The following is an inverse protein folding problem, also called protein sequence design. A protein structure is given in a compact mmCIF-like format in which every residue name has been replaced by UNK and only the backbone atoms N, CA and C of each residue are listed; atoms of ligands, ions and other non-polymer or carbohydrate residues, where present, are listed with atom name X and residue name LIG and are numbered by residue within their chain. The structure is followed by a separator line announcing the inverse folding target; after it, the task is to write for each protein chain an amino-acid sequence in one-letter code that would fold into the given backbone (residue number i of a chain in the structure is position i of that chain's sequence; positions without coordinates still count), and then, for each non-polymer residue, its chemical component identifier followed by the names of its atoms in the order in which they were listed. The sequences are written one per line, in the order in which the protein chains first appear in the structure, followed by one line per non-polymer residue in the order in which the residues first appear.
data_IF_166268749786
#
_entry.id   IF_166268749786
#
_cell.length_a   1.000
_cell.length_b   1.000
_cell.length_c   1.000
_cell.angle_alpha   90.00
_cell.angle_beta   90.00
_cell.angle_gamma   90.00
#
_symmetry.space_group_name_H-M   'P 1'
#
loop_
_entity.id
_entity.type
_entity.pdbx_description
1 polymer ?
#
# COMPACT_ATOMS: atom_id res chain seq x y z
N UNK A 1 -30.54 16.12 -4.08
CA UNK A 1 -29.58 15.06 -4.53
C UNK A 1 -28.10 14.52 -4.38
N UNK A 2 -26.85 15.63 -4.58
CA UNK A 2 -25.94 15.91 -4.20
C UNK A 2 -25.79 15.64 -2.87
N UNK A 3 -26.28 16.53 -1.89
CA UNK A 3 -26.35 16.50 -0.73
C UNK A 3 -25.80 15.31 -0.19
N UNK A 4 -27.45 14.56 -0.17
CA UNK A 4 -27.72 13.80 0.53
C UNK A 4 -26.80 12.49 0.02
N UNK A 5 -26.12 12.27 -1.12
CA UNK A 5 -25.18 11.44 -1.87
C UNK A 5 -23.64 11.80 -1.11
N UNK A 6 -23.61 12.82 -0.96
CA UNK A 6 -22.37 13.10 0.26
C UNK A 6 -22.13 13.06 1.32
N UNK A 7 -23.50 13.06 1.68
CA UNK A 7 -23.74 12.75 3.42
C UNK A 7 -22.99 12.06 4.26
N UNK A 8 -22.95 10.80 3.46
CA UNK A 8 -21.91 9.44 4.40
C UNK A 8 -20.51 10.25 4.58
N UNK A 9 -20.00 10.37 3.34
CA UNK A 9 -18.73 10.25 3.21
C UNK A 9 -18.55 11.84 4.12
N UNK A 10 -19.38 13.37 4.27
CA UNK A 10 -19.13 14.30 5.21
C UNK A 10 -18.82 13.79 6.42
N UNK A 11 -20.13 12.94 6.75
CA UNK A 11 -20.15 12.70 8.08
C UNK A 11 -18.84 11.58 8.43
N UNK A 12 -18.73 10.67 7.53
CA UNK A 12 -17.02 9.75 8.07
C UNK A 12 -15.47 10.97 8.50
N UNK A 13 -15.98 12.05 7.66
CA UNK A 13 -14.37 12.73 7.53
C UNK A 13 -14.75 13.65 9.33
N UNK A 14 -16.08 14.05 9.49
CA UNK A 14 -16.46 14.64 10.54
C UNK A 14 -16.10 13.85 12.15
N UNK A 15 -17.13 12.35 11.69
CA UNK A 15 -16.29 11.58 12.67
C UNK A 15 -15.07 11.43 13.38
N UNK A 16 -14.14 11.03 12.25
CA UNK A 16 -13.17 10.91 11.93
C UNK A 16 -12.19 12.14 12.82
N UNK A 17 -12.53 13.10 11.87
CA UNK A 17 -11.53 14.28 12.49
C UNK A 17 -12.09 15.34 13.69
N UNK A 18 -13.01 15.53 13.61
CA UNK A 18 -13.77 16.56 15.02
C UNK A 18 -14.26 15.63 16.06
N UNK A 19 -15.11 14.41 15.67
CA UNK A 19 -15.11 13.93 16.84
C UNK A 19 -14.18 12.66 17.21
N UNK A 20 -12.92 12.55 16.44
CA UNK A 20 -11.88 11.77 16.46
C UNK A 20 -12.58 10.22 16.99
N UNK A 21 -13.48 10.00 16.26
CA UNK A 21 -14.20 8.26 16.56
C UNK A 21 -13.37 7.60 16.06
N UNK A 22 -13.46 5.91 16.14
CA UNK A 22 -12.73 5.04 15.54
C UNK A 22 -13.43 5.09 13.83
N UNK A 23 -12.18 4.51 12.75
CA UNK A 23 -12.83 4.42 11.73
C UNK A 23 -13.94 3.24 11.77
N UNK A 24 -14.15 2.18 12.37
CA UNK A 24 -15.65 1.39 12.24
C UNK A 24 -16.53 2.08 12.94
N UNK A 25 -16.27 2.74 14.12
CA UNK A 25 -17.56 3.42 14.26
C UNK A 25 -18.44 4.08 13.46
N UNK A 26 -16.94 5.58 12.75
CA UNK A 26 -17.40 6.30 11.58
C UNK A 26 -18.42 5.58 10.35
N UNK A 27 -17.27 4.56 9.80
CA UNK A 27 -17.83 3.79 8.94
C UNK A 27 -19.64 2.94 8.95
N UNK A 28 -19.82 2.35 10.29
CA UNK A 28 -20.95 2.40 10.50
C UNK A 28 -21.67 3.16 10.24
N UNK A 29 -21.68 4.70 11.53
CA UNK A 29 -22.83 5.49 11.12
C UNK A 29 -23.03 5.77 9.71
N UNK A 30 -21.72 6.04 8.99
CA UNK A 30 -21.87 6.06 7.29
C UNK A 30 -22.86 5.41 6.72
N UNK A 31 -22.94 3.87 6.99
CA UNK A 31 -23.46 3.20 6.31
C UNK A 31 -25.01 3.21 6.33
N UNK A 32 -25.20 3.41 8.46
CA UNK A 32 -26.27 4.11 8.64
C UNK A 32 -26.89 5.25 7.81
N UNK A 33 -26.56 6.04 7.59
CA UNK A 33 -27.15 7.22 6.53
C UNK A 33 -26.83 6.83 5.56
N UNK A 34 -26.10 6.14 4.95
CA UNK A 34 -26.74 5.49 3.22
C UNK A 34 -27.73 4.51 3.14
N UNK A 35 -28.08 4.01 4.05
CA UNK A 35 -28.99 2.95 4.00
C UNK A 35 -30.30 3.59 4.34
N UNK A 36 -30.46 4.67 5.81
CA UNK A 36 -31.31 5.92 5.30
C UNK A 36 -32.25 6.42 4.37
N UNK A 37 -30.85 7.10 3.59
CA UNK A 37 -30.98 7.75 2.60
C UNK A 37 -31.29 7.24 1.25
N UNK A 38 -31.18 5.66 1.15
CA UNK A 38 -31.18 4.72 0.07
C UNK A 38 -32.71 4.59 0.11
N UNK A 39 -33.09 4.23 1.16
CA UNK A 39 -34.50 3.72 1.58
C UNK A 39 -35.47 4.97 1.32
N UNK A 40 -35.09 5.83 2.11
CA UNK A 40 -36.62 6.91 1.89
C UNK A 40 -36.37 8.38 1.76
N UNK A 41 -35.06 8.95 0.79
CA UNK A 41 -34.80 9.89 0.10
C UNK A 41 -34.54 9.40 -1.36
N UNK A 42 -33.92 8.46 -1.24
CA UNK A 42 -34.15 7.70 -2.73
C UNK A 42 -35.21 6.34 -3.01
N UNK A 43 -35.71 6.49 -2.49
CA UNK A 43 -36.96 5.41 -2.37
C UNK A 43 -36.51 3.92 -3.13
N UNK A 44 -35.37 3.49 -2.56
CA UNK A 44 -34.65 2.25 -2.85
C UNK A 44 -35.61 1.47 -1.98
N UNK A 45 -36.30 0.15 -3.04
CA UNK A 45 -36.65 -0.58 -2.39
C UNK A 45 -36.05 -1.60 -1.88
N UNK A 46 -36.99 -2.82 -0.69
CA UNK A 46 -35.87 -3.51 -0.03
C UNK A 46 -35.13 -4.95 -1.05
N UNK A 47 -35.11 -5.16 -2.24
CA UNK A 47 -34.75 -5.30 -2.89
C UNK A 47 -33.10 -5.12 -3.49
N UNK A 48 -33.39 -3.65 -3.71
CA UNK A 48 -32.22 -2.59 -4.15
C UNK A 48 -31.12 -2.49 -2.76
N UNK A 49 -31.75 -2.25 -1.71
CA UNK A 49 -31.05 -2.14 -0.60
C UNK A 49 -30.40 -3.87 0.01
N UNK A 50 -30.87 -4.53 -0.52
CA UNK A 50 -30.29 -6.06 -0.50
C UNK A 50 -28.93 -6.36 -1.36
N UNK A 51 -29.44 -5.63 -2.65
CA UNK A 51 -28.51 -6.16 -4.03
C UNK A 51 -26.82 -5.31 -3.47
N UNK A 52 -27.32 -3.69 -2.94
CA UNK A 52 -26.32 -2.98 -3.15
C UNK A 52 -25.38 -3.06 -1.75
N UNK A 53 -25.91 -3.73 -0.75
CA UNK A 53 -25.27 -4.57 0.49
C UNK A 53 -24.46 -6.09 0.38
N UNK A 54 -25.27 -6.92 -1.27
CA UNK A 54 -24.91 -7.99 -1.31
C UNK A 54 -23.31 -7.27 -2.51
N UNK A 55 -23.51 -6.37 -3.50
CA UNK A 55 -21.98 -6.08 -3.93
C UNK A 55 -20.95 -5.37 -3.06
N UNK A 56 -21.52 -4.43 -2.22
CA UNK A 56 -20.34 -3.89 -0.92
C UNK A 56 -20.05 -4.99 -0.43
N UNK A 57 -20.64 -6.28 0.35
CA UNK A 57 -19.85 -6.99 0.90
C UNK A 57 -18.86 -7.88 0.19
N UNK A 58 -19.24 -8.38 -1.36
CA UNK A 58 -18.34 -8.48 -2.50
C UNK A 58 -17.29 -7.95 -2.35
N UNK A 59 -17.30 -6.56 -2.90
CA UNK A 59 -16.19 -5.89 -2.79
C UNK A 59 -15.63 -5.60 -1.20
N UNK A 60 -15.71 -5.33 -0.45
CA UNK A 60 -15.01 -5.55 1.00
C UNK A 60 -14.61 -6.92 0.93
N UNK A 61 -14.85 -7.76 0.90
CA UNK A 61 -14.31 -9.51 0.35
C UNK A 61 -13.13 -9.62 -0.29
N UNK A 62 -13.04 -8.83 -1.29
CA UNK A 62 -12.05 -8.70 -2.36
C UNK A 62 -10.78 -8.10 -1.59
N UNK A 63 -11.25 -6.79 -1.33
CA UNK A 63 -10.20 -6.05 -0.22
C UNK A 63 -9.71 -6.82 0.85
N UNK A 64 -10.22 -7.45 1.54
CA UNK A 64 -9.93 -7.94 2.94
C UNK A 64 -9.50 -8.98 2.85
N UNK A 65 -8.89 -9.97 1.41
CA UNK A 65 -8.31 -11.03 1.12
C UNK A 65 -7.10 -10.20 0.75
N UNK A 66 -6.76 -9.18 -0.24
CA UNK A 66 -5.34 -8.66 -0.23
C UNK A 66 -4.81 -7.93 0.94
N UNK A 67 -5.97 -6.99 2.01
CA UNK A 67 -4.65 -6.67 2.79
C UNK A 67 -4.67 -7.90 4.16
N UNK A 68 -5.35 -9.20 4.21
CA UNK A 68 -4.95 -10.48 4.97
C UNK A 68 -3.63 -10.69 4.09
N UNK A 69 -3.67 -10.84 2.73
CA UNK A 69 -2.33 -11.58 2.64
C UNK A 69 -0.97 -11.16 2.59
N UNK A 70 -1.24 -9.55 2.57
CA UNK A 70 -0.25 -8.48 2.41
C UNK A 70 0.15 -8.59 4.25
N UNK A 71 -0.81 -8.74 4.54
CA UNK A 71 -0.57 -8.66 6.28
C UNK A 71 0.53 -10.07 6.86
N UNK A 72 -0.20 -11.01 5.94
CA UNK A 72 0.46 -12.21 6.45
C UNK A 72 2.25 -12.21 5.87
N UNK A 73 2.27 -11.74 4.77
CA UNK A 73 3.45 -11.84 4.13
C UNK A 73 4.77 -10.77 5.16
N UNK A 74 3.32 -9.90 5.39
CA UNK A 74 4.74 -8.70 6.70
C UNK A 74 5.18 -9.68 7.57
N UNK A 75 3.71 -10.09 8.70
CA UNK A 75 4.24 -10.78 9.63
C UNK A 75 5.11 -12.52 9.49
N UNK A 76 5.01 -12.65 8.45
CA UNK A 76 6.29 -13.98 8.24
C UNK A 76 7.84 -13.38 7.60
N UNK A 77 7.91 -12.01 7.43
CA UNK A 77 8.97 -11.35 7.34
C UNK A 77 9.57 -10.84 8.69
N UNK A 78 8.63 -10.49 9.59
CA UNK A 78 8.61 -9.91 10.80
C UNK A 78 9.33 -10.87 11.56
N UNK A 79 8.47 -11.84 11.96
CA UNK A 79 9.29 -12.98 12.89
C UNK A 79 10.16 -13.34 12.59
N UNK A 80 10.65 -13.43 11.38
CA UNK A 80 12.16 -14.38 11.16
C UNK A 80 12.88 -13.06 11.16
N UNK A 81 12.51 -11.92 11.40
CA UNK A 81 13.52 -10.66 12.07
C UNK A 81 14.35 -10.11 10.68
N UNK A 82 13.79 -10.22 9.61
CA UNK A 82 14.22 -9.84 8.05
C UNK A 82 14.48 -8.27 8.24
N UNK A 83 13.56 -7.36 8.82
CA UNK A 83 13.51 -6.18 9.00
C UNK A 83 14.23 -5.96 9.92
N UNK A 84 15.09 -6.03 10.96
CA UNK A 84 16.11 -5.59 11.83
C UNK A 84 17.43 -5.72 10.51
N UNK A 85 17.39 -7.10 10.08
CA UNK A 85 18.70 -6.93 9.38
C UNK A 85 18.50 -6.10 8.18
N UNK A 86 17.53 -5.55 7.35
CA UNK A 86 17.39 -4.53 6.56
C UNK A 86 17.98 -3.05 6.71
N UNK A 87 17.67 -3.09 8.38
CA UNK A 87 18.00 -2.07 8.83
C UNK A 87 19.21 -1.53 9.11
N UNK A 88 19.80 -2.64 9.81
CA UNK A 88 21.10 -2.63 10.06
C UNK A 88 21.71 -2.43 9.25
N UNK A 89 21.90 -3.20 7.98
CA UNK A 89 22.31 -3.48 6.91
C UNK A 89 22.57 -2.11 6.00
N UNK A 90 21.12 -1.47 6.03
CA UNK A 90 20.87 0.08 5.04
C UNK A 90 21.73 0.74 6.38
N UNK A 91 21.65 0.82 7.47
CA UNK A 91 22.91 1.67 7.95
C UNK A 91 24.11 1.84 7.61
N UNK A 92 24.85 0.35 7.28
CA UNK A 92 26.01 0.45 7.02
C UNK A 92 26.42 1.03 5.84
N UNK A 93 25.16 0.49 4.63
CA UNK A 93 25.54 0.98 3.21
C UNK A 93 25.32 2.21 3.03
N UNK A 94 24.82 3.00 4.46
CA UNK A 94 24.01 4.26 3.54
C UNK A 94 25.12 5.41 4.41
N UNK A 95 25.96 5.71 5.21
CA UNK A 95 26.60 6.80 5.87
C UNK A 95 26.17 7.80 5.94
N UNK A 96 25.63 8.65 4.90
CA UNK A 96 24.78 9.52 4.97
C UNK A 96 23.30 9.45 5.15
N UNK A 97 23.67 10.55 6.45
CA UNK A 97 22.13 9.97 6.90
C UNK A 97 20.88 10.66 6.45
N UNK A 98 20.89 11.99 5.77
CA UNK A 98 19.92 12.37 4.73
C UNK A 98 19.75 11.31 4.10
N UNK A 99 20.41 10.49 3.04
CA UNK A 99 20.40 9.30 1.83
C UNK A 99 19.28 7.96 2.80
N UNK A 100 20.03 8.00 3.52
CA UNK A 100 19.31 7.09 4.84
C UNK A 100 18.04 7.36 5.22
N UNK A 101 18.01 8.59 5.72
CA UNK A 101 16.21 8.89 5.99
C UNK A 101 15.42 8.88 4.75
N UNK A 102 15.92 9.85 3.58
CA UNK A 102 15.25 8.97 2.36
C UNK A 102 14.52 8.14 2.23
N UNK A 103 15.91 6.93 2.19
CA UNK A 103 15.30 5.80 1.51
C UNK A 103 14.76 5.03 2.90
N UNK A 104 14.67 5.23 4.25
CA UNK A 104 13.75 4.46 5.09
C UNK A 104 12.61 5.23 5.31
N UNK A 105 11.96 6.32 5.10
CA UNK A 105 10.62 7.39 5.32
C UNK A 105 10.38 7.76 3.81
N UNK A 106 10.90 7.43 2.77
CA UNK A 106 9.84 7.68 1.39
C UNK A 106 10.32 6.06 0.58
N UNK A 107 12.06 5.64 0.25
CA UNK A 107 11.96 4.95 -0.83
C UNK A 107 11.18 3.07 -0.35
N UNK A 108 11.66 3.16 0.68
CA UNK A 108 11.53 1.79 1.18
C UNK A 108 10.02 1.42 1.45
N UNK A 109 9.28 2.82 1.81
CA UNK A 109 7.94 2.63 2.36
C UNK A 109 7.31 2.66 0.60
N UNK A 110 7.98 3.71 0.06
CA UNK A 110 7.13 3.84 -1.50
C UNK A 110 7.12 1.88 -2.20
N UNK A 111 8.03 0.95 -2.10
CA UNK A 111 7.70 -0.27 -2.35
C UNK A 111 7.00 -1.12 -1.28
N UNK A 112 7.23 -1.26 0.01
CA UNK A 112 6.14 -1.42 0.75
C UNK A 112 4.79 -1.05 0.25
N UNK A 113 4.20 0.43 0.03
CA UNK A 113 3.30 0.54 -0.65
C UNK A 113 2.71 -0.25 -2.37
N UNK A 114 3.49 -0.08 -2.68
CA UNK A 114 3.41 -1.34 -4.31
C UNK A 114 3.01 -2.48 -3.58
N UNK A 115 3.15 -3.22 -2.77
CA UNK A 115 3.13 -4.51 -2.15
C UNK A 115 1.38 -4.50 -1.05
N UNK A 116 1.64 -4.19 -0.17
CA UNK A 116 0.75 -4.65 0.60
C UNK A 116 -0.07 -2.81 1.41
N UNK A 117 0.29 -1.62 1.16
CA UNK A 117 -0.66 -0.95 1.43
C UNK A 117 -1.06 -0.81 2.99
N UNK A 118 -2.35 -0.20 3.11
CA UNK A 118 -2.95 -0.27 4.41
C UNK A 118 -2.91 -0.04 6.08
N UNK A 119 -1.66 1.03 5.80
CA UNK A 119 -0.44 1.44 6.58
C UNK A 119 -0.06 0.12 7.09
N UNK A 120 0.61 -0.62 6.27
CA UNK A 120 1.42 -2.04 7.05
C UNK A 120 2.79 -0.69 6.63
N UNK A 121 3.00 0.18 5.79
CA UNK A 121 4.42 0.79 5.18
C UNK A 121 4.53 1.42 6.57
N UNK A 122 4.00 2.57 7.11
CA UNK A 122 3.96 2.98 8.47
C UNK A 122 4.43 2.13 9.60
N UNK A 123 3.43 0.65 9.53
CA UNK A 123 3.89 -0.47 10.73
C UNK A 123 5.22 -0.67 10.99
N UNK A 124 5.53 -0.70 9.27
CA UNK A 124 7.22 -1.14 9.20
C UNK A 124 8.19 -0.31 9.43
N UNK A 125 7.74 0.77 8.37
CA UNK A 125 8.52 1.87 8.32
C UNK A 125 9.36 3.07 9.70
N UNK A 126 7.85 3.09 10.62
CA UNK A 126 7.75 3.93 11.91
C UNK A 126 9.54 3.00 12.88
N UNK A 127 9.30 2.05 13.20
CA UNK A 127 10.42 1.36 13.75
C UNK A 127 11.80 1.51 13.55
N UNK A 128 11.81 1.27 11.78
CA UNK A 128 13.15 1.33 11.33
C UNK A 128 13.75 2.87 11.37
N UNK A 129 12.78 3.91 11.63
CA UNK A 129 13.02 5.29 11.69
C UNK A 129 13.33 5.39 13.01
N UNK A 130 13.02 5.10 14.44
CA UNK A 130 12.91 4.88 15.37
C UNK A 130 14.55 4.73 15.69
N UNK A 131 15.18 3.75 14.63
CA UNK A 131 16.09 2.74 15.06
C UNK A 131 17.17 3.54 14.23
N UNK A 132 17.05 4.31 13.43
CA UNK A 132 17.97 5.19 13.49
C UNK A 132 18.06 6.78 13.68
N UNK A 133 17.23 6.92 14.73
CA UNK A 133 17.46 8.15 15.56
C UNK A 133 15.93 9.51 15.35
N UNK A 134 15.42 8.59 14.40
CA UNK A 134 14.34 9.65 14.00
C UNK A 134 13.12 9.87 15.41
N UNK A 135 12.24 11.19 15.57
CA UNK A 135 11.66 11.24 16.40
C UNK A 135 10.45 10.31 16.37
N UNK A 136 9.62 10.07 17.26
CA UNK A 136 8.41 9.34 17.44
C UNK A 136 7.39 9.81 16.50
N UNK A 137 7.11 11.01 16.58
CA UNK A 137 6.01 12.00 15.91
C UNK A 137 6.65 11.89 14.46
N UNK A 138 7.38 12.15 13.87
CA UNK A 138 8.33 12.35 12.49
C UNK A 138 8.94 10.64 11.89
N UNK A 139 8.54 9.89 13.01
CA UNK A 139 8.99 8.49 12.79
C UNK A 139 7.64 7.57 11.67
N UNK A 140 6.29 8.41 12.27
CA UNK A 140 4.99 8.01 11.63
C UNK A 140 4.71 8.84 10.68
N UNK A 141 5.23 10.03 10.49
CA UNK A 141 4.88 11.54 9.55
C UNK A 141 5.67 10.91 8.12
N UNK A 142 6.74 10.73 7.85
CA UNK A 142 7.56 10.26 7.37
C UNK A 142 7.57 9.29 5.80
N UNK A 143 7.24 8.14 6.64
CA UNK A 143 6.57 6.92 5.86
C UNK A 143 5.36 7.19 5.28
N UNK A 144 4.23 8.03 6.22
CA UNK A 144 3.06 8.76 5.53
C UNK A 144 2.99 9.40 4.27
N UNK A 145 4.17 10.26 4.21
CA UNK A 145 4.59 11.09 3.42
C UNK A 145 4.76 10.44 1.97
N UNK A 146 5.96 9.35 2.60
CA UNK A 146 6.77 8.62 1.04
C UNK A 146 5.69 7.82 0.75
N UNK A 147 4.92 7.19 1.59
CA UNK A 147 4.09 6.09 0.51
C UNK A 147 2.73 6.60 -0.19
N UNK A 148 2.11 8.24 -0.01
CA UNK A 148 1.46 8.83 -0.55
C UNK A 148 0.91 8.54 -2.42
N UNK A 149 2.00 8.60 -2.69
CA UNK A 149 1.87 8.64 -4.18
C UNK A 149 2.06 7.71 -4.83
N UNK A 150 2.06 6.33 -4.15
CA UNK A 150 1.80 4.87 -4.32
C UNK A 150 0.08 4.70 -4.49
N UNK A 151 -0.94 5.67 -3.40
CA UNK A 151 -2.66 5.23 -2.75
C UNK A 151 -3.04 4.65 -3.95
N UNK A 152 -3.28 4.83 -5.34
CA UNK A 152 -3.99 4.78 -6.05
C UNK A 152 -3.37 3.38 -6.68
N UNK A 153 -1.96 3.13 -7.30
CA UNK A 153 -1.54 1.95 -7.60
C UNK A 153 -0.77 1.20 -7.18
N UNK A 154 -0.75 1.09 -5.91
CA UNK A 154 -0.37 0.86 -4.69
C UNK A 154 -1.14 -0.78 -4.28
N UNK A 155 -0.94 -1.39 -3.72
CA UNK A 155 -1.24 -2.63 -3.49
C UNK A 155 -1.54 -3.39 -4.69
N UNK A 156 -1.01 -3.37 -5.86
CA UNK A 156 -0.93 -3.96 -6.99
C UNK A 156 -2.30 -3.38 -7.58
N UNK A 157 -2.24 -2.07 -7.79
CA UNK A 157 -3.50 -1.38 -8.29
C UNK A 157 -4.82 -1.49 -7.74
N UNK A 158 -5.37 -2.23 -6.29
CA UNK A 158 -6.38 -2.33 -5.85
C UNK A 158 -7.43 -1.42 -5.55
N UNK A 159 -6.59 0.12 -5.69
CA UNK A 159 -7.51 1.09 -5.27
C UNK A 159 -8.18 2.03 -6.66
N UNK A 160 -6.82 1.52 -7.56
CA UNK A 160 -7.06 1.38 -9.21
C UNK A 160 -8.41 0.96 -9.47
N UNK A 161 -8.29 -0.23 -9.33
CA UNK A 161 -9.65 -1.16 -10.14
C UNK A 161 -11.02 -1.26 -9.55
N UNK A 162 -10.95 -0.40 -8.21
CA UNK A 162 -12.10 -0.09 -7.60
C UNK A 162 -12.36 1.11 -7.89
N UNK A 163 -11.34 2.20 -8.54
CA UNK A 163 -11.84 3.53 -8.87
C UNK A 163 -12.18 3.39 -10.90
N UNK A 164 -11.66 2.48 -11.06
CA UNK A 164 -12.34 2.42 -12.63
C UNK A 164 -13.61 1.39 -12.76
N UNK A 165 -13.76 0.57 -11.95
CA UNK A 165 -14.81 -0.31 -11.50
C UNK A 165 -16.44 0.88 -11.55
N UNK A 166 -16.08 1.53 -10.40
CA UNK A 166 -16.76 2.74 -10.00
C UNK A 166 -17.14 3.83 -10.93
N UNK A 167 -16.55 4.19 -11.84
CA UNK A 167 -16.58 5.30 -12.83
C UNK A 167 -16.97 4.73 -14.37
N UNK A 168 -17.10 3.20 -13.93
CA UNK A 168 -17.08 2.26 -15.41
C UNK A 168 -15.95 2.65 -16.80
N UNK A 169 -15.00 2.49 -15.97
CA UNK A 169 -13.56 2.75 -16.92
C UNK A 169 -13.41 0.97 -18.12
N UNK A 170 -13.75 1.25 -18.87
CA UNK A 170 -13.38 -0.27 -19.66
C UNK A 170 -12.18 -0.87 -19.49
N UNK A 171 -11.62 -2.01 -19.21
CA UNK A 171 -10.04 -2.04 -19.57
C UNK A 171 -9.49 -2.20 -21.07
N UNK A 172 -8.80 -1.56 -21.59
CA UNK A 172 -8.10 -1.47 -22.74
C UNK A 172 -9.43 -0.13 -23.29
N UNK A 173 -9.87 1.02 -22.81
CA UNK A 173 -10.20 1.44 -23.61
C UNK A 173 -9.41 3.06 -23.21
N UNK A 174 -10.00 4.05 -24.73
CA UNK A 174 -8.67 5.48 -24.42
C UNK A 174 -8.87 5.88 -22.97
N UNK A 175 -10.46 6.29 -22.41
CA UNK A 175 -10.70 6.77 -21.31
C UNK A 175 -10.05 6.18 -20.21
N UNK A 176 -10.04 4.97 -20.15
CA UNK A 176 -8.78 4.47 -19.15
C UNK A 176 -7.38 4.66 -18.89
N UNK A 177 -6.79 4.49 -20.44
CA UNK A 177 -5.75 5.00 -20.62
C UNK A 177 -5.36 6.25 -20.12
N UNK A 178 -6.17 7.49 -20.57
CA UNK A 178 -5.81 8.21 -20.34
C UNK A 178 -6.22 8.87 -18.58
N UNK A 179 -7.19 8.60 -18.21
CA UNK A 179 -7.22 8.48 -16.77
C UNK A 179 -5.63 7.95 -15.82
N UNK A 180 -5.64 7.07 -16.10
CA UNK A 180 -4.70 6.09 -15.56
C UNK A 180 -3.33 7.39 -15.33
N UNK A 181 -3.02 7.47 -17.02
CA UNK A 181 -1.70 8.19 -17.09
C UNK A 181 -2.43 10.33 -16.26
N UNK A 182 -3.26 10.06 -16.52
CA UNK A 182 -3.23 11.86 -15.95
C UNK A 182 -3.34 11.97 -14.25
N UNK A 183 -3.61 10.43 -13.45
CA UNK A 183 -3.49 10.35 -12.19
C UNK A 183 -2.07 9.93 -11.94
N UNK A 184 -1.12 9.47 -12.72
CA UNK A 184 0.06 9.18 -12.55
C UNK A 184 1.48 10.19 -12.48
N UNK A 185 0.44 11.30 -12.96
CA UNK A 185 1.30 12.56 -13.68
C UNK A 185 1.00 13.31 -12.43
N UNK A 186 -0.18 13.24 -11.86
CA UNK A 186 -0.50 13.95 -10.50
C UNK A 186 0.13 13.55 -9.59
N UNK A 187 0.28 11.96 -8.97
CA UNK A 187 0.96 11.25 -8.26
C UNK A 187 2.27 11.70 -8.38
N UNK A 188 2.75 11.75 -9.30
CA UNK A 188 4.28 12.25 -9.76
C UNK A 188 4.91 13.44 -9.15
N UNK A 189 4.10 14.58 -8.96
CA UNK A 189 4.23 15.60 -8.94
C UNK A 189 4.20 15.75 -6.99
N UNK A 190 3.16 14.68 -6.35
CA UNK A 190 3.27 14.35 -5.07
C UNK A 190 4.53 14.04 -4.63
N UNK A 191 4.92 12.82 -5.67
CA UNK A 191 6.01 11.83 -5.19
C UNK A 191 7.34 12.91 -4.98
N UNK A 192 7.28 13.80 -5.90
CA UNK A 192 8.43 14.91 -5.93
C UNK A 192 8.67 16.09 -5.07
N UNK A 193 7.31 16.23 -4.42
CA UNK A 193 6.73 16.92 -3.20
C UNK A 193 7.48 16.28 -1.85
N UNK A 194 6.90 14.99 -1.84
CA UNK A 194 7.53 14.43 -0.56
C UNK A 194 9.02 14.47 -0.52
N UNK A 195 9.69 14.11 -1.69
CA UNK A 195 10.86 13.97 -1.05
C UNK A 195 11.65 15.27 -0.93
N UNK A 196 10.81 16.28 -1.27
CA UNK A 196 11.67 17.76 -1.08
C UNK A 196 11.43 18.16 0.06
N UNK A 197 10.11 17.65 0.88
CA UNK A 197 9.45 17.89 2.20
C UNK A 197 10.02 17.32 3.16
N UNK A 198 10.71 16.04 3.01
CA UNK A 198 11.48 15.01 3.64
C UNK A 198 12.99 16.21 3.89
N UNK A 199 13.39 16.07 3.11
CA UNK A 199 14.60 17.03 2.74
C UNK A 199 14.57 18.39 3.54
N UNK A 200 13.36 19.37 3.82
CA UNK A 200 13.33 20.29 4.34
C UNK A 200 12.96 20.42 5.82
N UNK A 201 11.90 19.03 6.29
CA UNK A 201 12.42 19.21 7.51
C UNK A 201 13.48 18.33 8.26
N UNK A 202 13.74 17.56 7.42
CA UNK A 202 15.80 17.52 8.04
C UNK A 202 16.87 18.35 8.09
N UNK A 203 16.38 18.89 7.22
CA UNK A 203 17.87 20.11 7.09
C UNK A 203 17.96 21.30 6.68
N UNK A 204 16.19 21.91 6.32
CA UNK A 204 16.46 23.08 5.90
C UNK A 204 16.70 23.21 4.08
N UNK A 205 17.61 24.65 4.15
CA UNK A 205 18.45 24.75 3.11
C UNK A 205 19.41 23.58 2.80
N UNK A 206 19.69 23.72 3.86
CA UNK A 206 21.55 22.59 3.50
C UNK A 206 21.08 21.45 2.96
N UNK A 207 19.98 20.42 3.79
CA UNK A 207 19.48 19.31 3.01
C UNK A 207 18.71 19.35 1.93
N UNK A 208 17.95 20.34 1.55
CA UNK A 208 17.52 20.57 0.30
C UNK A 208 18.74 20.57 -0.90
N UNK A 209 19.23 21.44 -0.57
CA UNK A 209 20.80 21.59 -1.48
C UNK A 209 21.04 19.90 -1.55
N UNK A 210 21.61 19.27 -0.64
CA UNK A 210 22.59 18.17 -0.84
C UNK A 210 22.12 17.10 -0.84
N UNK A 211 20.12 16.97 -0.47
CA UNK A 211 19.16 16.26 -1.44
C UNK A 211 18.66 16.27 -2.66
N UNK A 212 18.73 17.05 -3.04
CA UNK A 212 18.47 17.24 -4.83
C UNK A 212 18.41 16.84 -5.64
N UNK A 213 20.28 16.37 -5.93
CA UNK A 213 20.24 15.10 -6.61
C UNK A 213 19.50 13.84 -6.84
N UNK A 214 19.10 13.65 -5.37
CA UNK A 214 19.25 11.92 -5.06
C UNK A 214 16.94 11.73 -5.25
N UNK A 215 16.87 13.66 -4.63
CA UNK A 215 15.64 12.96 -4.98
C UNK A 215 14.62 13.50 -6.27
N UNK A 216 15.39 14.23 -7.52
CA UNK A 216 15.41 14.01 -8.40
C UNK A 216 15.33 13.04 -9.29
N UNK A 217 16.27 12.08 -9.29
CA UNK A 217 16.74 10.75 -9.88
C UNK A 217 15.57 10.60 -9.40
N UNK A 218 15.29 9.63 -7.97
CA UNK A 218 14.70 9.09 -7.31
C UNK A 218 13.32 9.34 -7.71
N UNK A 219 12.68 10.35 -7.60
CA UNK A 219 11.60 10.31 -7.47
C UNK A 219 10.52 10.53 -9.72
N UNK A 220 12.22 10.34 -10.66
CA UNK A 220 12.19 10.26 -11.99
C UNK A 220 12.06 8.75 -12.30
N UNK A 221 12.36 7.99 -11.32
CA UNK A 221 12.53 6.55 -11.65
C UNK A 221 10.92 6.16 -10.94
N UNK A 222 10.20 6.93 -9.58
CA UNK A 222 9.11 6.63 -9.22
C UNK A 222 7.96 7.18 -10.15
N UNK A 223 8.07 8.43 -10.22
CA UNK A 223 6.72 8.59 -11.08
C UNK A 223 6.52 8.79 -12.13
N UNK A 224 7.64 9.16 -12.91
CA UNK A 224 8.32 8.75 -14.60
C UNK A 224 7.83 7.05 -14.73
N UNK A 225 8.27 6.26 -14.37
CA UNK A 225 8.15 4.74 -14.21
C UNK A 225 6.09 4.60 -14.07
N UNK A 226 5.91 4.89 -13.19
CA UNK A 226 4.65 4.48 -12.81
C UNK A 226 3.64 5.48 -14.09
N UNK A 227 4.26 6.49 -14.51
CA UNK A 227 3.60 7.48 -15.83
C UNK A 227 3.62 6.49 -16.69
N UNK A 228 4.87 5.76 -17.60
CA UNK A 228 5.05 4.83 -18.53
C UNK A 228 4.14 3.72 -17.95
N UNK A 229 4.30 3.52 -17.03
CA UNK A 229 3.63 1.36 -16.56
C UNK A 229 2.49 1.78 -16.42
N UNK A 230 1.71 2.75 -15.95
CA UNK A 230 0.20 2.92 -16.62
C UNK A 230 -0.23 2.92 -17.18
N UNK A 231 -0.20 2.62 -18.63
CA UNK A 231 -0.25 2.94 -20.04
C UNK A 231 -0.03 1.35 -20.46
N UNK A 232 0.93 0.55 -19.50
CA UNK A 232 1.27 -0.87 -19.88
C UNK A 232 0.45 -1.95 -18.51
N UNK A 233 0.13 -1.69 -17.71
CA UNK A 233 -0.37 -2.37 -16.73
C UNK A 233 -0.31 -1.35 -15.00
N UNK A 234 -1.52 -0.90 -14.75
CA UNK A 234 -1.45 -0.36 -13.55
C UNK A 234 -0.82 -1.69 -12.17
N UNK A 235 -1.31 -2.47 -12.51
CA UNK A 235 -0.50 -3.52 -11.45
C UNK A 235 0.54 -3.38 -11.09
N UNK A 236 1.54 -3.19 -12.15
CA UNK A 236 2.56 -2.88 -12.01
C UNK A 236 3.45 -1.54 -11.79
N UNK A 237 2.42 -0.50 -12.06
CA UNK A 237 3.12 0.62 -12.49
C UNK A 237 3.74 1.20 -11.26
N UNK A 238 3.24 1.05 -9.86
CA UNK A 238 3.75 1.33 -8.66
C UNK A 238 4.67 0.38 -8.40
N UNK A 239 4.64 -0.42 -8.41
CA UNK A 239 5.73 -2.02 -7.67
C UNK A 239 7.12 -2.15 -8.15
N UNK A 240 6.94 -1.96 -9.58
CA UNK A 240 8.53 -2.20 -10.13
C UNK A 240 9.17 -0.65 -10.23
N UNK A 241 8.72 0.56 -10.52
CA UNK A 241 9.54 1.75 -10.28
C UNK A 241 9.65 1.83 -9.25
N UNK A 242 8.85 1.35 -7.64
CA UNK A 242 9.63 1.28 -6.55
C UNK A 242 10.60 0.32 -6.14
N UNK A 243 10.69 -0.89 -7.17
CA UNK A 243 11.73 -1.52 -6.78
C UNK A 243 13.00 -1.28 -7.42
N UNK A 244 13.05 -0.35 -8.70
CA UNK A 244 14.15 -0.10 -9.95
C UNK A 244 14.60 0.96 -8.28
N UNK A 245 13.89 2.01 -7.53
CA UNK A 245 14.47 3.19 -6.93
C UNK A 245 15.19 2.54 -5.40
N UNK A 246 14.85 1.53 -5.29
CA UNK A 246 15.35 1.15 -4.20
C UNK A 246 17.18 0.55 -4.43
N UNK A 247 17.14 0.03 -5.67
CA UNK A 247 18.37 -0.23 -6.07
C UNK A 247 18.86 1.02 -6.38
N UNK A 248 18.65 1.82 -7.13
CA UNK A 248 19.48 2.81 -7.72
C UNK A 248 19.18 3.87 -6.47
N UNK A 249 18.50 3.91 -4.87
CA UNK A 249 19.50 4.07 -3.78
C UNK A 249 20.32 3.75 -3.29
N UNK A 250 20.64 2.58 -3.19
CA UNK A 250 21.95 1.97 -2.96
C UNK A 250 22.83 2.03 -3.42
N UNK A 251 22.91 2.44 -4.67
CA UNK A 251 23.64 2.75 -5.65
C UNK A 251 24.01 4.19 -5.60
N UNK A 252 23.06 5.10 -5.20
CA UNK A 252 23.51 6.20 -5.23
C UNK A 252 24.41 6.78 -3.75
N UNK A 253 23.98 6.11 -3.01
CA UNK A 253 24.88 5.03 -1.49
C UNK A 253 26.62 5.40 -1.84
N UNK A 254 26.79 4.58 -3.17
CA UNK A 254 28.33 4.29 -3.68
C UNK A 254 28.63 5.43 -3.99
N UNK A 255 28.30 6.63 -4.70
CA UNK A 255 28.56 7.87 -5.29
C UNK A 255 29.36 8.60 -4.50
N UNK A 256 30.33 9.07 -5.26
CA UNK A 256 30.84 10.57 -4.12
C UNK A 256 29.92 11.75 -4.00
N UNK A 257 28.56 11.82 -3.90
CA UNK A 257 27.85 12.70 -3.22
C UNK A 257 27.30 12.07 -2.18
N UNK A 258 27.39 10.55 -2.05
CA UNK A 258 26.39 10.25 -0.62
C UNK A 258 27.46 8.64 -0.22
N UNK A 259 28.80 8.95 -0.58
CA UNK A 259 29.52 7.84 -0.05
C UNK A 259 30.13 8.35 1.31
N UNK A 260 30.03 9.83 1.72
CA UNK A 260 30.84 9.75 3.18
C UNK A 260 29.47 10.25 4.29
N UNK A 261 29.88 10.25 5.27
CA UNK A 261 29.12 10.49 6.61
C UNK A 261 29.15 11.74 6.29
N UNK A 262 27.39 12.16 5.88
CA UNK A 262 27.15 13.74 6.22
C UNK A 262 25.33 13.83 7.02
N UNK A 263 25.96 14.73 7.98
CA UNK A 263 24.51 15.00 8.54
C UNK A 263 24.53 16.48 8.98
N UNK A 264 22.96 17.17 9.88
CA UNK A 264 22.78 18.08 9.92
C UNK A 264 22.35 17.76 11.64
N UNK A 265 23.38 18.42 12.32
CA UNK A 265 23.22 18.34 14.07
C UNK A 265 22.09 18.54 14.57
N UNK A 266 21.47 20.17 14.06
CA UNK A 266 20.07 20.31 14.72
C UNK A 266 19.09 19.93 13.84
N UNK A 267 19.10 18.84 12.99
CA UNK A 267 17.95 18.44 12.14
C UNK A 267 16.53 18.15 13.74
N UNK A 268 15.76 18.77 12.78
CA UNK A 268 14.51 18.88 13.99
C UNK A 268 13.35 17.72 14.02
N UNK A 269 13.73 16.58 13.11
CA UNK A 269 13.23 15.26 12.93
C UNK A 269 13.67 14.35 13.81
N UNK A 270 15.48 14.63 14.09
CA UNK A 270 16.39 13.40 14.60
C UNK A 270 16.01 14.06 16.05
N UNK A 271 16.07 12.74 16.85
CA UNK A 271 16.36 12.62 18.47
C UNK A 271 17.40 11.85 18.50
N UNK A 272 19.07 11.77 18.75
CA UNK A 272 19.79 11.67 18.82
C UNK A 272 19.94 10.68 20.00
N UNK A 273 19.36 11.17 21.37
CA UNK A 273 19.25 11.04 22.78
C UNK A 273 18.85 9.67 22.91
N UNK A 274 17.56 9.38 21.98
CA UNK A 274 16.77 8.25 22.10
C UNK A 274 17.30 7.50 20.93
N UNK A 275 18.72 7.72 20.57
CA UNK A 275 19.08 6.06 19.57
C UNK A 275 18.72 4.86 21.06
N UNK A 276 18.19 4.43 21.11
CA UNK A 276 18.14 3.35 22.16
C UNK A 276 19.33 2.34 21.42
N UNK A 277 19.91 2.09 21.99
CA UNK A 277 21.57 0.64 21.73
C UNK A 277 20.45 0.00 22.30
N UNK A 278 19.16 -0.91 21.58
CA UNK A 278 18.63 -1.88 21.98
C UNK A 278 19.79 -2.75 21.73
N UNK A 279 20.05 -3.20 22.98
CA UNK A 279 20.73 -4.53 23.20
C UNK A 279 21.08 -5.10 22.12
N UNK A 280 21.84 -6.17 21.51
CA UNK A 280 21.57 -6.95 20.26
C UNK A 280 21.01 -7.87 20.48
N UNK A 281 19.53 -7.57 20.07
CA UNK A 281 18.73 -8.83 20.04
C UNK A 281 19.58 -9.56 19.15
N UNK A 282 19.73 -10.78 19.77
CA UNK A 282 20.89 -12.05 18.48
C UNK A 282 19.97 -12.04 17.27
N UNK A 283 20.60 -10.93 16.26
CA UNK A 283 19.89 -11.34 15.26
C UNK A 283 20.14 -12.68 14.25
N UNK A 284 19.45 -12.89 13.42
CA UNK A 284 19.87 -14.34 12.55
C UNK A 284 20.45 -13.70 11.46
N UNK A 285 21.80 -14.82 11.89
CA UNK A 285 22.85 -14.79 10.44
C UNK A 285 21.62 -14.48 9.40
N UNK A 286 21.27 -13.70 8.64
CA UNK A 286 20.77 -13.62 7.16
C UNK A 286 21.63 -12.19 6.62
N UNK A 287 21.66 -12.55 5.68
CA UNK A 287 22.18 -12.02 4.37
C UNK A 287 20.86 -10.68 3.95
N UNK A 288 21.19 -9.37 3.25
CA UNK A 288 20.03 -8.72 2.57
C UNK A 288 18.90 -9.24 1.68
N UNK A 289 19.93 -9.83 0.95
CA UNK A 289 19.04 -10.56 0.00
C UNK A 289 18.38 -12.01 0.12
N UNK A 290 18.81 -12.84 1.45
CA UNK A 290 18.16 -13.85 2.32
C UNK A 290 16.36 -12.98 2.79
N UNK A 291 16.79 -11.75 3.40
CA UNK A 291 15.90 -10.96 4.26
C UNK A 291 14.76 -10.23 3.29
N UNK A 292 15.03 -9.88 1.81
CA UNK A 292 14.07 -9.77 0.64
C UNK A 292 13.69 -10.79 0.19
N UNK A 293 14.03 -12.21 0.40
CA UNK A 293 13.46 -13.49 -0.41
C UNK A 293 11.97 -13.15 -0.93
N UNK A 294 11.25 -12.99 -0.03
CA UNK A 294 9.64 -13.33 0.00
C UNK A 294 8.93 -12.36 -0.98
N UNK A 295 10.07 -10.96 -0.68
CA UNK A 295 9.09 -10.13 -1.92
C UNK A 295 10.16 -10.05 -3.61
N UNK A 296 11.05 -10.50 -3.32
CA UNK A 296 11.72 -11.38 -4.27
C UNK A 296 10.96 -12.15 -5.42
N UNK A 297 10.45 -13.32 -4.44
CA UNK A 297 9.37 -14.36 -4.98
C UNK A 297 8.35 -13.70 -5.64
N UNK A 298 7.84 -12.30 -4.50
CA UNK A 298 6.47 -11.57 -5.15
C UNK A 298 7.00 -10.60 -6.61
N UNK A 299 7.87 -9.95 -6.45
CA UNK A 299 8.72 -9.34 -7.63
C UNK A 299 8.27 -10.22 -8.85
N UNK A 300 8.89 -11.47 -9.34
CA UNK A 300 8.99 -12.50 -9.69
C UNK A 300 7.53 -13.08 -10.30
N UNK A 301 7.07 -13.70 -9.16
CA UNK A 301 5.34 -14.27 -9.48
C UNK A 301 4.86 -12.48 -10.40
N UNK A 302 4.77 -11.70 -9.67
CA UNK A 302 4.10 -10.73 -10.29
C UNK A 302 4.62 -10.33 -11.42
N UNK A 303 5.64 -10.49 -12.01
CA UNK A 303 6.18 -9.99 -13.52
C UNK A 303 5.84 -11.40 -14.63
N UNK A 304 6.15 -12.45 -14.25
CA UNK A 304 5.75 -13.46 -15.12
C UNK A 304 4.06 -13.54 -15.30
N UNK A 305 3.45 -13.37 -14.65
CA UNK A 305 1.97 -13.68 -14.48
C UNK A 305 1.18 -12.51 -14.83
N UNK A 306 1.61 -11.17 -14.86
CA UNK A 306 0.90 -10.17 -15.36
C UNK A 306 2.01 -9.44 -16.61
N UNK A 307 3.43 -9.47 -16.65
CA UNK A 307 4.16 -8.90 -17.82
C UNK A 307 4.01 -9.95 -19.32
N UNK A 308 3.72 -11.40 -18.68
CA UNK A 308 3.99 -12.14 -19.90
C UNK A 308 2.15 -12.55 -20.46
N UNK A 309 1.92 -12.24 -21.43
CA UNK A 309 0.71 -12.25 -22.42
C UNK A 309 -0.12 -13.22 -22.43
N UNK A 310 0.22 -14.99 -22.90
CA UNK A 310 0.13 -16.08 -22.81
C UNK A 310 -0.39 -16.22 -21.20
N UNK A 311 0.90 -16.26 -20.22
CA UNK A 311 0.19 -16.51 -19.07
C UNK A 311 -0.82 -15.88 -17.95
N UNK A 312 -1.07 -14.64 -18.54
CA UNK A 312 -1.98 -13.90 -17.83
C UNK A 312 -3.19 -14.14 -18.22
N UNK A 313 -3.51 -14.68 -19.49
CA UNK A 313 -4.43 -15.27 -20.67
C UNK A 313 -4.98 -16.42 -20.08
N UNK A 314 -3.88 -17.68 -19.80
CA UNK A 314 -4.35 -19.18 -19.12
C UNK A 314 -4.76 -18.87 -17.57
N UNK A 315 -4.04 -18.06 -16.56
CA UNK A 315 -4.45 -18.12 -15.31
C UNK A 315 -5.96 -17.10 -15.35
N UNK A 316 -5.71 -15.99 -15.91
CA UNK A 316 -7.22 -15.03 -16.14
C UNK A 316 -8.40 -15.51 -16.27
N UNK A 317 -8.43 -16.88 -17.05
CA UNK A 317 -9.72 -17.75 -17.12
C UNK A 317 -10.57 -18.38 -16.32
N UNK A 318 -10.04 -18.27 -15.69
CA UNK A 318 -10.76 -18.62 -13.88
C UNK A 318 -11.43 -18.15 -13.15
N UNK A 319 -12.55 -17.00 -13.36
CA UNK A 319 -13.27 -16.12 -13.02
C UNK A 319 -14.15 -16.01 -11.95
N UNK A 320 -14.60 -15.65 -10.87
CA UNK A 320 -15.09 -15.34 -9.51
C UNK A 320 -15.98 -14.38 -9.70
N UNK A 321 -17.22 -14.56 -9.65
CA UNK A 321 -17.92 -13.34 -9.36
C UNK A 321 -19.24 -13.71 -9.25
N UNK A 322 -20.45 -13.16 -8.65
CA UNK A 322 -22.07 -13.39 -8.69
C UNK A 322 -22.76 -12.90 -9.47
N UNK A 323 -24.13 -13.35 -9.71
CA UNK A 323 -24.53 -12.29 -10.70
C UNK A 323 -25.88 -11.38 -9.94
N UNK A 324 -25.98 -10.40 -10.37
CA UNK A 324 -26.78 -9.04 -9.90
C UNK A 324 -28.04 -8.99 -10.73
N UNK A 325 -29.54 -8.98 -10.12
CA UNK A 325 -30.29 -8.37 -10.64
C UNK A 325 -30.30 -7.23 -11.13
N UNK A 326 -31.09 -6.39 -12.34
CA UNK A 326 -31.25 -5.44 -12.29
C UNK A 326 -32.13 -4.67 -11.13
N UNK A 327 -31.89 -3.40 -11.04
CA UNK A 327 -32.91 -2.51 -9.79
C UNK A 327 -33.00 -1.35 -10.02
N UNK A 328 -33.97 -0.50 -9.40
CA UNK A 328 -34.90 0.98 -10.03
C UNK A 328 -34.70 1.29 -8.31
N UNK A 329 -34.74 2.39 -8.69
CA UNK A 329 -35.16 3.40 -7.50
C UNK A 329 -35.88 4.12 -7.88
N UNK A 330 -36.84 5.08 -6.63
CA UNK A 330 -37.66 5.14 -6.95
C UNK A 330 -38.35 6.73 -7.81
N UNK A 331 -36.80 7.23 -8.49
CA UNK A 331 -36.61 8.13 -9.54
C UNK A 331 -36.29 7.70 -10.91
N UNK A 332 -36.63 6.76 -10.66
CA UNK A 332 -36.34 5.42 -12.43
C UNK A 332 -35.32 5.37 -12.96
N UNK A 333 -34.35 5.75 -11.95
CA UNK A 333 -33.00 5.65 -12.40
C UNK A 333 -32.62 3.83 -12.37
N UNK A 334 -31.93 3.40 -13.30
CA UNK A 334 -32.03 1.87 -13.60
C UNK A 334 -30.49 1.44 -13.32
N UNK A 335 -30.54 0.56 -11.95
CA UNK A 335 -28.74 -0.24 -11.82
C UNK A 335 -28.77 -1.07 -12.91
N UNK A 336 -28.28 -1.34 -13.86
CA UNK A 336 -27.76 -2.64 -14.75
C UNK A 336 -27.79 -3.77 -14.00
N UNK A 337 -28.47 -4.46 -14.37
CA UNK A 337 -27.62 -6.20 -13.91
C UNK A 337 -26.66 -6.65 -14.49
N UNK A 338 -25.86 -7.80 -14.08
CA UNK A 338 -24.80 -8.37 -14.31
C UNK A 338 -24.99 -9.62 -14.10
N UNK A 339 -24.46 -10.42 -15.18
CA UNK A 339 -24.05 -12.17 -14.90
C UNK A 339 -23.11 -12.28 -14.04
N UNK A 340 -22.32 -11.55 -13.92
CA UNK A 340 -21.07 -11.49 -13.05
C UNK A 340 -20.75 -10.30 -12.68
N UNK A 341 -21.27 -10.02 -11.42
CA UNK A 341 -20.44 -8.30 -10.98
C UNK A 341 -19.31 -8.80 -10.04
N UNK A 342 -18.19 -7.76 -10.90
CA UNK A 342 -16.73 -7.24 -9.91
C UNK A 342 -16.14 -8.94 -10.36
N UNK A 343 -16.10 -9.23 -11.45
CA UNK A 343 -15.49 -10.91 -11.52
C UNK A 343 -13.75 -10.74 -11.06
N UNK A 344 -13.69 -11.66 -10.09
CA UNK A 344 -12.17 -11.70 -9.86
C UNK A 344 -11.69 -12.91 -10.35
N UNK A 345 -10.20 -12.74 -11.38
CA UNK A 345 -9.65 -13.55 -11.81
C UNK A 345 -8.37 -14.30 -10.57
N UNK A 346 -8.81 -15.86 -10.15
CA UNK A 346 -8.80 -16.13 -9.35
C UNK A 346 -6.88 -16.49 -8.84
N UNK A 347 -6.17 -16.45 -10.27
CA UNK A 347 -4.98 -17.03 -10.28
C UNK A 347 -3.97 -15.62 -10.62
N UNK A 348 -4.27 -14.27 -11.21
CA UNK A 348 -3.79 -13.13 -11.27
C UNK A 348 -4.25 -12.28 -10.60
N UNK A 349 -5.18 -12.71 -9.32
CA UNK A 349 -5.54 -11.77 -8.45
C UNK A 349 -4.27 -11.83 -7.40
N UNK A 350 -4.07 -10.17 -7.00
CA UNK A 350 -2.71 -10.19 -5.69
C UNK A 350 -2.63 -10.73 -4.54
N UNK A 351 -3.91 -11.12 -4.04
CA UNK A 351 -3.55 -11.66 -3.04
C UNK A 351 -3.29 -13.45 -3.01
N UNK A 352 -3.16 -13.94 -4.32
CA UNK A 352 -2.62 -15.03 -4.66
C UNK A 352 -1.00 -14.85 -4.57
N UNK A 353 -1.03 -13.94 -5.22
CA UNK A 353 0.62 -13.57 -5.33
C UNK A 353 1.60 -13.35 -4.11
N UNK A 354 0.74 -12.70 -3.31
CA UNK A 354 0.90 -12.26 -1.79
C UNK A 354 1.00 -13.62 -0.68
N UNK A 355 0.02 -14.48 -1.18
CA UNK A 355 -0.22 -15.60 -0.38
C UNK A 355 0.90 -16.53 -0.79
N UNK A 356 1.19 -16.62 -2.03
CA UNK A 356 2.24 -17.63 -2.61
C UNK A 356 3.89 -17.24 -1.68
N UNK A 357 4.03 -16.11 -1.87
CA UNK A 357 5.20 -15.20 -1.74
C UNK A 357 5.56 -15.17 -0.04
N UNK A 358 4.52 -15.21 0.57
CA UNK A 358 4.41 -15.35 1.92
C UNK A 358 4.58 -16.91 2.68
N UNK A 359 3.67 -17.81 2.04
CA UNK A 359 4.03 -18.86 1.71
C UNK A 359 6.00 -19.67 1.34
N UNK A 360 5.72 -18.96 0.66
CA UNK A 360 7.54 -19.66 0.33
C UNK A 360 8.31 -18.50 1.16
N UNK A 361 7.98 -17.51 1.64
CA UNK A 361 9.19 -16.71 2.82
C UNK A 361 8.46 -18.10 3.96
N UNK A 362 7.79 -18.10 4.23
CA UNK A 362 7.54 -19.15 5.45
C UNK A 362 8.43 -20.51 5.83
N UNK A 363 7.71 -20.98 4.27
CA UNK A 363 9.21 -22.44 4.15
C UNK A 363 10.38 -21.89 4.11
N UNK A 364 10.76 -21.09 3.10
CA UNK A 364 12.35 -20.72 3.06
C UNK A 364 13.12 -20.51 4.69
N UNK A 365 12.18 -19.00 5.28
CA UNK A 365 12.71 -18.97 6.94
C UNK A 365 12.53 -20.13 8.00
N UNK A 366 11.74 -20.84 7.73
CA UNK A 366 11.75 -21.93 8.49
C UNK A 366 12.69 -23.33 8.23
N UNK A 367 13.05 -23.47 7.27
CA UNK A 367 13.94 -24.29 6.57
C UNK A 367 15.76 -23.41 7.37
N UNK A 368 15.68 -21.95 7.50
CA UNK A 368 16.91 -21.44 7.98
C UNK A 368 16.68 -21.54 9.75
N UNK A 369 15.99 -22.40 9.84
CA UNK A 369 15.81 -21.89 11.81
C UNK A 369 15.43 -20.32 11.89
N UNK A 370 15.07 -19.63 11.38
CA UNK A 370 14.38 -18.18 11.68
C UNK A 370 13.08 -17.81 12.04
N UNK A 371 12.30 -19.19 11.67
CA UNK A 371 10.76 -19.37 12.56
C UNK A 371 11.02 -20.46 13.14
N UNK A 372 10.62 -19.94 14.67
CA UNK A 372 10.05 -21.66 15.92
C UNK A 372 9.37 -22.23 15.62
N UNK A 373 9.26 -23.67 15.84
CA UNK A 373 8.08 -24.49 15.90
C UNK A 373 7.22 -23.43 16.90
N UNK A 374 5.49 -23.84 16.08
CA UNK A 374 4.56 -23.08 16.61
C UNK A 374 4.59 -21.41 15.86
N UNK A 375 5.72 -20.85 15.60
CA UNK A 375 5.35 -19.68 14.56
C UNK A 375 4.49 -19.46 13.68
N UNK A 376 4.15 -20.94 12.67
CA UNK A 376 2.77 -21.02 11.79
C UNK A 376 1.52 -19.63 12.52
N UNK A 377 1.74 -20.62 13.88
CA UNK A 377 0.07 -19.89 14.30
C UNK A 377 0.11 -18.59 14.96
N UNK A 378 1.27 -18.56 15.72
CA UNK A 378 1.70 -17.10 15.72
C UNK A 378 1.19 -16.11 14.87
N UNK A 379 1.99 -16.24 13.77
CA UNK A 379 2.08 -15.36 12.02
C UNK A 379 0.25 -15.26 12.40
N UNK A 380 -0.80 -16.37 11.83
CA UNK A 380 -2.48 -16.49 11.11
C UNK A 380 -2.63 -15.40 13.00
N UNK A 381 -2.19 -15.77 13.94
CA UNK A 381 -3.06 -14.98 14.80
C UNK A 381 -2.42 -13.67 14.72
N UNK A 382 -1.70 -12.95 14.67
CA UNK A 382 -1.29 -11.95 14.40
C UNK A 382 -1.50 -10.99 13.33
N UNK A 383 -1.86 -11.82 12.16
CA UNK A 383 -2.42 -11.62 10.72
C UNK A 383 -3.73 -11.33 10.91
N UNK A 384 -4.44 -12.02 12.01
CA UNK A 384 -6.05 -11.99 11.98
C UNK A 384 -6.16 -10.69 12.55
N UNK A 385 -5.41 -10.64 13.92
CA UNK A 385 -5.73 -9.71 14.83
C UNK A 385 -5.32 -8.50 13.83
N UNK A 386 -4.42 -7.76 13.74
CA UNK A 386 -4.36 -6.92 12.84
C UNK A 386 -4.78 -6.35 11.41
N UNK A 387 -5.70 -7.64 10.98
CA UNK A 387 -6.53 -7.44 9.58
C UNK A 387 -8.04 -7.10 10.47
N UNK A 388 -8.84 -7.17 11.75
CA UNK A 388 -9.79 -7.02 12.20
C UNK A 388 -10.55 -5.79 12.09
N UNK A 389 -9.65 -4.72 12.50
CA UNK A 389 -10.18 -3.45 12.68
C UNK A 389 -10.49 -2.63 10.93
N UNK A 390 -9.43 -3.36 10.41
CA UNK A 390 -9.22 -2.74 8.39
C UNK A 390 -11.08 -3.73 8.08
N UNK A 391 -10.93 -5.20 8.39
CA UNK A 391 -11.56 -5.73 8.07
C UNK A 391 -13.35 -5.08 8.39
N UNK A 392 -13.74 -5.10 9.66
CA UNK A 392 -14.92 -4.25 10.06
C UNK A 392 -14.70 -2.63 9.75
N UNK A 393 -14.63 -2.41 9.03
CA UNK A 393 -14.47 -1.13 8.92
C UNK A 393 -15.05 -1.10 7.59
N UNK A 394 -14.15 -1.80 6.27
CA UNK A 394 -14.57 -1.84 5.52
C UNK A 394 -16.01 -2.85 4.93
N UNK A 395 -16.43 -3.73 5.91
CA UNK A 395 -17.55 -4.47 6.00
C UNK A 395 -18.82 -3.01 6.51
N UNK A 396 -18.56 -2.31 7.23
CA UNK A 396 -19.24 -1.13 7.51
C UNK A 396 -19.73 0.26 6.05
N UNK A 397 -18.94 -0.17 4.90
CA UNK A 397 -18.65 0.58 3.94
C UNK A 397 -20.10 0.32 3.14
N UNK A 398 -20.75 1.27 3.44
CA UNK A 398 -21.13 0.92 1.87
C UNK A 398 -21.01 0.98 0.48
N UNK A 399 -21.86 0.56 -0.33
CA UNK A 399 -21.28 0.63 -2.03
C UNK A 399 -22.21 1.85 -2.65
N UNK A 400 -21.09 2.64 -2.42
CA UNK A 400 -21.80 3.70 -3.19
C UNK A 400 -22.21 4.54 -5.08
#
# INVERSE_FOLDING_TARGET
MWIMAALPILLLIVCMTVLKWSAVKAALAGMCVSLIGGAFFYQGGAALLAVEAGKSLWNALIIILIVWTAILLYQVSQTAGAFSVIRQRMRSLMPNELLLVLFMGWIFESFLQGITGFGVPVAVGAPLLLGIGVSPAWAVILPLLGQAWGNTFGTLAAAWDALAMAAGLSAGGELYARTALQTALMLWVWNLMAGLLICWFYGKKQALKKGLPAVLLLSAIQGGGEALLSQVSPVLCCFLPACASLLAAVLLAKTGLYREAWRVEDSGIMNRQTVQTDAPEAEPDMSLMQAFMPYVVLAVLALVVLAVPPVTQLLGRVKLGFPVPQTQTGYDHVNAGSDCYAPISIFTHASVFLLASAAAGFVYYRRRSWIGSGGLAQILKQTTQRTRPSALALGGLPAA
#
